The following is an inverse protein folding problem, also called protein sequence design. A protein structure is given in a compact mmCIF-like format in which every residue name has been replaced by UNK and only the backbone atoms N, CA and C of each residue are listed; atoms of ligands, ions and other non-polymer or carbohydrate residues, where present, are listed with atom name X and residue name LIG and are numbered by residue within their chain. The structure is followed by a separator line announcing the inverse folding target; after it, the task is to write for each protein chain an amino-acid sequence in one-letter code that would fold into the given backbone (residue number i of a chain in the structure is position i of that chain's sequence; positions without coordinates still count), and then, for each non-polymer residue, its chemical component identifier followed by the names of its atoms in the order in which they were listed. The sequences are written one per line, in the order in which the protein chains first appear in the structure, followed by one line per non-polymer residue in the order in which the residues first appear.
data_IF_233489502670
#
_entry.id   IF_233489502670
#
_cell.length_a   1.000
_cell.length_b   1.000
_cell.length_c   1.000
_cell.angle_alpha   90.00
_cell.angle_beta   90.00
_cell.angle_gamma   90.00
#
_symmetry.space_group_name_H-M   'P 1'
#
loop_
_entity.id
_entity.type
_entity.pdbx_description
1 polymer ?
#
# COMPACT_ATOMS: atom_id res chain seq x y z
N UNK A 1 9.47 24.56 1.04
CA UNK A 1 9.81 23.52 1.58
C UNK A 1 8.95 23.54 2.16
N UNK A 2 7.37 22.95 2.01
CA UNK A 2 6.05 22.30 2.69
C UNK A 2 6.63 21.56 4.06
N UNK A 3 5.75 21.30 4.74
CA UNK A 3 5.19 19.95 5.60
C UNK A 3 5.16 18.69 4.55
N UNK A 4 4.19 18.88 3.43
CA UNK A 4 4.62 17.83 2.84
C UNK A 4 5.69 17.22 1.81
N UNK A 5 6.38 18.54 1.96
CA UNK A 5 7.93 17.59 1.37
C UNK A 5 8.61 17.19 1.51
N UNK A 6 8.49 17.17 2.98
CA UNK A 6 9.33 16.66 4.09
C UNK A 6 8.67 15.09 4.49
N UNK A 7 7.16 15.30 4.56
CA UNK A 7 6.24 14.02 4.47
C UNK A 7 6.28 13.26 3.63
N UNK A 8 6.89 13.58 2.12
CA UNK A 8 7.40 12.64 0.77
C UNK A 8 8.64 12.20 0.84
N UNK A 9 9.36 13.02 1.33
CA UNK A 9 10.67 12.59 1.43
C UNK A 9 11.25 11.39 2.65
N UNK A 10 9.72 11.30 3.80
CA UNK A 10 9.76 10.33 4.53
C UNK A 10 9.75 9.14 3.85
N UNK A 11 8.52 9.07 3.50
CA UNK A 11 7.77 8.00 2.42
C UNK A 11 8.98 7.56 1.30
N UNK A 12 9.59 8.25 1.37
CA UNK A 12 10.64 7.28 0.09
C UNK A 12 11.65 7.17 0.64
N UNK A 13 12.19 7.79 1.69
CA UNK A 13 13.54 6.77 2.28
C UNK A 13 12.80 5.78 3.51
N UNK A 14 11.54 5.71 3.42
CA UNK A 14 10.75 4.44 3.98
C UNK A 14 11.13 3.70 2.82
N UNK A 15 10.60 3.76 2.01
CA UNK A 15 10.53 3.08 0.93
C UNK A 15 12.23 2.21 0.26
N UNK A 16 13.36 3.02 0.14
CA UNK A 16 14.67 3.21 0.34
C UNK A 16 15.02 2.24 1.04
N UNK A 17 14.61 2.91 2.43
CA UNK A 17 15.75 2.31 3.41
C UNK A 17 15.09 1.38 4.43
N UNK A 18 13.44 1.85 4.88
CA UNK A 18 13.05 1.16 5.68
C UNK A 18 12.39 2.43 7.05
N UNK A 19 11.56 2.02 7.85
CA UNK A 19 10.78 2.99 8.85
C UNK A 19 11.92 3.56 9.53
N UNK A 20 13.33 2.42 10.13
CA UNK A 20 14.44 2.90 10.72
C UNK A 20 14.81 4.23 10.65
N UNK A 21 15.20 4.48 8.76
CA UNK A 21 16.46 5.19 8.54
C UNK A 21 15.73 6.35 8.45
N UNK A 22 14.13 6.95 8.95
CA UNK A 22 13.68 8.39 8.46
C UNK A 22 14.05 8.89 10.15
N UNK A 23 15.42 10.04 9.51
CA UNK A 23 15.76 11.05 10.70
C UNK A 23 16.02 12.33 9.87
N UNK A 24 16.03 13.11 10.90
CA UNK A 24 16.27 14.89 10.21
C UNK A 24 17.23 15.12 9.46
N UNK A 25 18.35 14.97 9.74
CA UNK A 25 19.66 15.20 8.84
C UNK A 25 19.73 14.20 7.69
N UNK A 26 18.91 13.01 7.54
CA UNK A 26 19.63 12.50 6.19
C UNK A 26 18.53 13.63 5.40
N UNK A 27 17.09 13.81 5.94
CA UNK A 27 15.86 14.31 5.20
C UNK A 27 16.18 16.06 4.97
N UNK A 28 16.98 16.31 6.15
CA UNK A 28 17.32 17.48 5.74
C UNK A 28 18.16 17.95 4.46
N UNK A 29 19.56 17.22 4.27
CA UNK A 29 20.00 17.13 3.53
C UNK A 29 19.66 16.48 1.98
N UNK A 30 18.90 15.50 1.85
CA UNK A 30 17.87 14.87 0.48
C UNK A 30 17.19 16.30 0.46
N UNK A 31 16.51 17.20 0.85
CA UNK A 31 15.66 18.68 0.15
C UNK A 31 16.64 19.27 0.46
N UNK A 32 17.90 19.42 0.91
CA UNK A 32 18.91 20.75 0.32
C UNK A 32 18.79 21.98 1.50
N UNK A 33 18.00 21.63 2.52
CA UNK A 33 17.63 22.62 3.92
C UNK A 33 18.40 21.91 5.06
N UNK A 34 18.37 23.34 5.92
CA UNK A 34 19.09 22.83 7.47
C UNK A 34 17.80 22.33 7.96
N UNK A 35 18.79 21.68 9.47
CA UNK A 35 17.80 21.02 10.14
C UNK A 35 16.60 21.54 11.02
N UNK A 36 17.31 23.36 11.42
CA UNK A 36 16.14 24.37 11.53
C UNK A 36 14.97 24.44 11.30
N UNK A 37 14.91 23.95 9.72
CA UNK A 37 13.92 24.38 8.91
C UNK A 37 12.83 23.32 9.24
N UNK A 38 13.19 22.12 9.70
CA UNK A 38 11.97 20.79 9.93
C UNK A 38 11.62 21.25 11.11
N UNK A 39 11.54 22.07 12.15
CA UNK A 39 10.95 22.20 13.26
C UNK A 39 10.46 23.27 13.45
N UNK A 40 10.19 23.84 12.29
CA UNK A 40 9.02 25.05 11.46
C UNK A 40 7.65 24.39 11.03
N UNK A 41 7.78 23.10 10.86
CA UNK A 41 7.15 22.04 10.20
C UNK A 41 6.44 20.82 11.71
N UNK A 42 7.36 20.10 11.76
CA UNK A 42 7.22 18.85 12.93
C UNK A 42 8.19 19.27 14.40
N UNK A 43 7.26 19.21 15.39
CA UNK A 43 8.18 19.13 16.76
C UNK A 43 8.77 17.74 16.96
N UNK A 44 8.74 16.53 15.99
CA UNK A 44 9.32 15.73 16.53
C UNK A 44 9.65 14.79 15.14
N UNK A 45 10.54 13.53 15.03
CA UNK A 45 10.74 12.47 13.96
C UNK A 45 9.40 11.49 14.28
N UNK A 46 8.69 11.42 15.05
CA UNK A 46 7.93 10.81 15.61
C UNK A 46 6.35 12.02 14.65
N UNK A 47 6.09 12.40 14.96
CA UNK A 47 5.27 13.75 13.98
C UNK A 47 5.19 13.33 12.23
N UNK A 48 6.28 13.95 12.39
CA UNK A 48 6.97 13.80 10.67
C UNK A 48 6.55 12.00 10.20
N UNK A 49 6.92 11.35 11.14
CA UNK A 49 6.61 9.95 10.61
C UNK A 49 4.91 9.28 10.64
N UNK A 50 4.28 10.02 11.12
CA UNK A 50 2.64 10.22 11.35
C UNK A 50 2.23 10.87 10.13
N UNK A 51 2.67 11.94 10.18
CA UNK A 51 2.42 12.78 8.92
C UNK A 51 2.56 12.24 7.47
N UNK A 52 3.82 11.37 7.54
CA UNK A 52 3.97 10.64 6.28
C UNK A 52 3.14 9.12 5.69
N UNK A 53 2.87 8.54 7.38
CA UNK A 53 1.68 7.32 7.11
C UNK A 53 0.21 7.76 6.76
N UNK A 54 0.36 9.12 7.32
CA UNK A 54 -0.99 9.27 7.20
C UNK A 54 -1.54 9.89 5.22
N UNK A 55 -0.51 10.43 4.88
CA UNK A 55 -0.41 11.10 3.63
C UNK A 55 -0.44 9.83 2.68
N UNK A 56 0.77 8.59 3.25
CA UNK A 56 0.64 7.90 1.90
C UNK A 56 -1.03 6.99 2.21
N UNK A 57 -1.69 6.66 3.28
CA UNK A 57 -3.08 6.15 3.56
C UNK A 57 -3.87 6.96 2.75
N UNK A 58 -3.91 8.32 2.62
CA UNK A 58 -5.06 8.54 2.03
C UNK A 58 -4.78 8.88 0.82
N UNK A 59 -3.52 9.52 0.14
CA UNK A 59 -3.20 8.99 -1.66
C UNK A 59 -3.53 7.64 -1.55
N UNK A 60 -2.70 6.55 -1.24
CA UNK A 60 -3.86 4.90 -1.65
C UNK A 60 -5.31 4.80 -1.36
N UNK A 61 -5.84 5.85 -0.52
CA UNK A 61 -7.16 5.23 -1.05
C UNK A 61 -8.16 6.29 -1.86
N UNK A 62 -7.50 7.18 -2.16
CA UNK A 62 -8.34 8.08 -3.26
C UNK A 62 -7.67 7.32 -4.71
N UNK A 63 -6.49 7.16 -4.53
CA UNK A 63 -5.91 6.17 -5.94
C UNK A 63 -7.05 5.04 -6.59
N UNK A 64 -6.69 4.20 -5.29
CA UNK A 64 -7.07 2.72 -5.53
C UNK A 64 -9.52 3.15 -5.82
N UNK A 65 -9.88 3.77 -4.16
CA UNK A 65 -11.35 3.07 -4.02
C UNK A 65 -11.98 4.53 -5.26
N UNK A 66 -11.14 5.43 -5.33
CA UNK A 66 -11.99 6.63 -6.10
C UNK A 66 -12.14 6.42 -7.79
N UNK A 67 -11.22 5.72 -8.31
CA UNK A 67 -11.38 5.17 -9.55
C UNK A 67 -12.27 3.96 -9.97
N UNK A 68 -12.13 2.95 -8.48
CA UNK A 68 -13.33 1.77 -8.96
C UNK A 68 -14.51 2.24 -8.74
N UNK A 69 -15.04 2.68 -7.66
CA UNK A 69 -16.44 3.50 -7.98
C UNK A 69 -17.09 3.86 -8.84
N UNK A 70 -15.99 4.56 -10.20
CA UNK A 70 -16.67 4.58 -11.06
C UNK A 70 -17.58 3.53 -11.87
N UNK A 71 -16.53 2.14 -11.72
CA UNK A 71 -17.23 0.85 -12.26
C UNK A 71 -18.14 0.38 -11.86
N UNK A 72 -19.37 0.07 -12.91
CA UNK A 72 -20.56 0.00 -11.92
C UNK A 72 -20.85 -1.89 -11.96
N UNK A 73 -20.14 -2.79 -12.63
CA UNK A 73 -20.13 -3.85 -12.94
C UNK A 73 -18.89 -4.54 -11.69
N UNK A 74 -19.28 -5.02 -10.75
CA UNK A 74 -18.61 -5.19 -9.79
C UNK A 74 -17.42 -7.02 -10.30
N UNK A 75 -18.08 -7.41 -10.89
CA UNK A 75 -16.57 -8.60 -11.40
C UNK A 75 -15.45 -7.86 -12.64
N UNK A 76 -16.26 -6.93 -13.58
CA UNK A 76 -14.96 -5.71 -13.52
C UNK A 76 -14.42 -4.92 -13.06
N UNK A 77 -15.17 -4.29 -11.62
CA UNK A 77 -14.51 -3.00 -10.65
C UNK A 77 -13.31 -4.43 -10.26
N UNK A 78 -13.69 -5.77 -9.85
CA UNK A 78 -13.00 -6.43 -9.22
C UNK A 78 -11.66 -6.87 -9.95
N UNK A 79 -11.57 -6.96 -11.30
CA UNK A 79 -10.67 -6.91 -12.17
C UNK A 79 -9.62 -5.45 -12.80
N UNK A 80 -10.26 -4.24 -12.67
CA UNK A 80 -9.85 -3.42 -12.56
C UNK A 80 -9.13 -2.69 -11.65
N UNK A 81 -9.12 -3.74 -9.86
CA UNK A 81 -8.70 -3.04 -9.11
C UNK A 81 -7.47 -4.11 -9.01
N UNK A 82 -7.14 -5.38 -9.79
CA UNK A 82 -6.25 -6.48 -9.93
C UNK A 82 -4.90 -5.39 -11.01
N UNK A 83 -5.73 -5.21 -11.85
CA UNK A 83 -4.68 -4.14 -12.79
C UNK A 83 -3.97 -2.96 -12.35
N UNK A 84 -5.20 -2.08 -11.55
CA UNK A 84 -4.64 -0.89 -10.74
C UNK A 84 -3.28 -1.26 -9.93
N UNK A 85 -3.72 -2.67 -8.92
CA UNK A 85 -2.33 -2.78 -8.05
C UNK A 85 -1.60 -3.10 -8.73
N UNK A 86 -1.23 -3.69 -9.55
CA UNK A 86 -0.25 -4.33 -10.44
C UNK A 86 0.62 -3.16 -11.25
N UNK A 87 0.21 -1.99 -11.27
CA UNK A 87 0.86 -1.24 -11.78
C UNK A 87 1.63 0.25 -10.66
N UNK A 88 0.90 -0.16 -9.49
CA UNK A 88 1.22 1.19 -7.86
C UNK A 88 2.73 0.32 -7.33
N UNK A 89 3.67 0.36 -7.96
CA UNK A 89 4.81 -0.20 -7.64
C UNK A 89 5.48 0.38 -6.54
N UNK A 90 5.49 1.41 -6.31
CA UNK A 90 6.03 2.55 -5.04
C UNK A 90 5.22 2.23 -3.92
N UNK A 91 3.83 2.13 -4.14
CA UNK A 91 3.00 1.96 -3.06
C UNK A 91 3.28 0.70 -2.27
N UNK A 92 3.32 -0.71 -3.02
CA UNK A 92 3.49 -1.92 -2.83
C UNK A 92 5.44 -1.92 -2.14
N UNK A 93 6.22 -1.13 -2.51
CA UNK A 93 7.74 -0.73 -1.81
C UNK A 93 7.56 -0.70 -0.03
N UNK A 94 6.65 0.83 -0.18
CA UNK A 94 6.24 1.37 1.09
C UNK A 94 5.61 0.36 1.69
N UNK A 95 4.43 0.03 1.47
CA UNK A 95 3.83 -1.61 2.44
C UNK A 95 4.57 -2.55 2.61
N UNK A 96 5.10 -3.05 1.60
CA UNK A 96 6.78 -3.94 2.01
C UNK A 96 7.62 -3.71 3.34
N UNK A 97 7.68 -2.46 3.25
CA UNK A 97 8.78 -1.78 4.42
C UNK A 97 8.27 -1.59 5.87
N UNK A 98 6.45 -1.25 5.45
CA UNK A 98 5.97 -1.18 6.92
C UNK A 98 5.34 -2.61 7.37
N UNK A 99 5.45 -3.47 6.59
CA UNK A 99 5.30 -5.12 7.05
C UNK A 99 6.24 -4.93 7.79
N UNK A 100 7.69 -4.71 7.63
CA UNK A 100 8.99 -5.53 8.73
C UNK A 100 8.59 -4.56 9.61
N UNK A 101 8.19 -3.31 9.82
CA UNK A 101 8.53 -2.45 11.38
C UNK A 101 6.63 -2.80 11.74
N UNK A 102 6.45 -3.97 11.87
CA UNK A 102 5.10 -3.88 12.82
C UNK A 102 5.27 -4.07 14.22
N UNK A 103 6.30 -3.81 14.69
CA UNK A 103 6.84 -3.62 16.02
C UNK A 103 6.78 -1.86 16.22
N UNK A 104 6.70 -1.41 15.61
CA UNK A 104 7.02 0.29 15.61
C UNK A 104 5.54 0.86 15.93
N UNK A 105 5.58 1.45 17.04
CA UNK A 105 3.87 1.54 17.42
C UNK A 105 3.29 2.73 16.29
N UNK A 106 3.93 3.57 15.58
CA UNK A 106 3.29 4.29 14.71
C UNK A 106 3.15 3.64 13.46
N UNK A 107 3.10 2.83 13.11
CA UNK A 107 3.05 1.61 11.92
C UNK A 107 2.00 0.12 12.21
N UNK A 108 2.08 0.13 13.28
CA UNK A 108 1.05 -1.06 13.62
C UNK A 108 -0.49 -0.78 13.50
N UNK A 109 -1.25 0.40 13.98
CA UNK A 109 -2.38 0.92 13.84
C UNK A 109 -2.66 1.59 12.33
N UNK A 110 -1.81 1.76 11.25
CA UNK A 110 -1.93 2.47 9.99
C UNK A 110 -2.55 0.92 9.12
N UNK A 111 -1.54 -0.03 9.33
CA UNK A 111 -1.31 -0.93 8.79
C UNK A 111 -2.72 -2.04 9.22
N UNK A 112 -3.26 -1.53 10.84
CA UNK A 112 -4.45 -2.64 11.13
C UNK A 112 -5.69 -1.78 10.32
N UNK A 113 -5.78 -0.25 9.83
CA UNK A 113 -6.66 -0.13 9.73
C UNK A 113 -6.59 -0.32 8.13
N UNK A 114 -5.57 0.13 7.13
CA UNK A 114 -5.47 -0.55 6.41
C UNK A 114 -5.57 -1.77 5.49
N UNK A 115 -5.40 -3.08 6.40
CA UNK A 115 -5.97 -4.23 6.15
C UNK A 115 -7.28 -4.90 6.16
N UNK A 116 -7.88 -3.53 7.58
CA UNK A 116 -9.56 -4.24 7.61
C UNK A 116 -10.20 -3.58 6.26
N UNK A 117 -9.87 -1.94 5.94
CA UNK A 117 -10.43 -1.34 4.73
C UNK A 117 -10.73 -2.12 3.93
N UNK A 118 -9.32 -2.82 3.49
CA UNK A 118 -8.95 -3.94 2.03
C UNK A 118 -9.75 -4.23 2.25
N UNK A 119 -10.06 -5.62 3.27
CA UNK A 119 -10.82 -7.26 3.11
C UNK A 119 -11.67 -6.65 3.11
N UNK A 120 -12.58 -5.71 3.69
CA UNK A 120 -14.11 -5.40 3.93
C UNK A 120 -14.55 -4.53 2.54
N UNK A 121 -13.67 -4.23 1.92
CA UNK A 121 -13.86 -3.67 0.29
C UNK A 121 -13.90 -4.96 -0.13
N UNK A 122 -13.16 -5.84 -0.40
CA UNK A 122 -13.09 -7.03 -1.14
C UNK A 122 -14.18 -7.68 -0.67
N UNK A 123 -14.37 -8.30 0.56
CA UNK A 123 -15.45 -8.77 0.75
C UNK A 123 -17.14 -8.30 0.09
N UNK A 124 -17.19 -6.66 0.21
CA UNK A 124 -18.14 -6.48 -0.13
C UNK A 124 -18.48 -6.33 -1.81
N UNK A 125 -17.25 -5.94 -2.44
CA UNK A 125 -16.98 -6.03 -3.61
C UNK A 125 -17.41 -7.61 -4.16
N UNK A 126 -16.61 -9.43 -3.80
CA UNK A 126 -17.09 -10.37 -3.95
C UNK A 126 -18.77 -10.71 -3.56
N UNK A 127 -19.29 -10.09 -2.60
CA UNK A 127 -20.59 -9.74 -2.56
C UNK A 127 -22.06 -9.29 -3.60
N UNK A 128 -21.27 -8.24 -4.00
CA UNK A 128 -22.06 -7.78 -5.07
C UNK A 128 -21.97 -8.39 -6.61
N UNK A 129 -20.81 -9.75 -6.76
CA UNK A 129 -20.87 -10.75 -7.64
C UNK A 129 -22.11 -11.44 -7.11
N UNK A 130 -22.60 -11.69 -5.97
CA UNK A 130 -23.51 -12.39 -5.96
C UNK A 130 -23.32 -13.64 -5.22
N UNK A 131 -22.05 -13.91 -4.56
CA UNK A 131 -21.31 -14.87 -3.76
C UNK A 131 -22.35 -14.41 -2.01
N UNK A 132 -22.02 -15.43 -1.41
CA UNK A 132 -22.82 -15.59 -0.29
C UNK A 132 -21.77 -14.73 0.79
N UNK A 133 -22.04 -14.53 2.07
CA UNK A 133 -21.31 -13.75 2.89
C UNK A 133 -20.32 -14.56 3.04
N UNK A 134 -20.06 -15.82 3.52
CA UNK A 134 -19.03 -16.56 4.20
C UNK A 134 -17.86 -16.68 3.01
N UNK A 135 -18.70 -17.42 1.42
CA UNK A 135 -17.95 -17.19 0.62
C UNK A 135 -17.15 -16.07 0.33
N UNK A 136 -17.79 -14.89 0.20
CA UNK A 136 -17.19 -13.66 0.00
C UNK A 136 -15.81 -13.47 0.55
N UNK A 137 -16.42 -13.23 2.17
CA UNK A 137 -15.29 -13.28 3.12
C UNK A 137 -13.65 -13.97 2.81
N UNK A 138 -14.16 -15.35 2.57
CA UNK A 138 -13.12 -16.30 2.58
C UNK A 138 -11.94 -15.52 1.23
N UNK A 139 -12.94 -15.76 0.17
CA UNK A 139 -12.43 -15.24 -0.62
C UNK A 139 -11.84 -13.39 -1.39
N UNK A 140 -11.87 -12.69 0.00
CA UNK A 140 -11.63 -11.58 0.17
C UNK A 140 -10.15 -11.60 0.92
N UNK A 141 -10.33 -12.90 2.02
CA UNK A 141 -9.05 -13.06 2.75
C UNK A 141 -7.76 -14.03 1.78
N UNK A 142 -8.08 -14.78 0.61
CA UNK A 142 -7.49 -15.59 0.34
C UNK A 142 -6.61 -14.04 -1.23
N UNK A 143 -7.76 -13.21 -1.49
CA UNK A 143 -7.62 -12.95 -2.48
C UNK A 143 -6.03 -11.39 -1.71
N UNK A 144 -6.51 -11.40 -0.50
CA UNK A 144 -5.53 -10.25 0.28
C UNK A 144 -4.38 -11.13 0.61
N UNK A 145 -4.41 -11.87 0.82
CA UNK A 145 -2.93 -13.31 1.39
C UNK A 145 -2.18 -13.22 -0.04
N UNK A 146 -2.50 -13.20 -1.12
CA UNK A 146 -1.92 -13.82 -2.30
C UNK A 146 -1.38 -12.13 -3.00
N UNK A 147 -2.01 -11.20 -2.51
CA UNK A 147 -1.20 -9.61 -2.50
C UNK A 147 -0.27 -9.92 -1.48
N UNK A 148 -0.31 -10.10 -0.20
CA UNK A 148 0.84 -9.97 0.62
C UNK A 148 1.65 -10.95 0.64
N UNK A 149 1.51 -12.37 0.21
CA UNK A 149 2.08 -13.02 -0.08
C UNK A 149 3.54 -12.69 -1.42
N UNK A 150 2.90 -12.09 -2.27
CA UNK A 150 3.56 -12.13 -3.34
C UNK A 150 4.02 -10.88 -3.23
N UNK A 151 4.20 -9.58 -2.37
CA UNK A 151 4.40 -8.73 -2.01
C UNK A 151 5.84 -9.13 -0.92
N UNK A 152 5.88 -10.46 -0.04
CA UNK A 152 7.03 -10.77 0.23
C UNK A 152 7.92 -11.69 -0.26
N UNK A 153 7.77 -12.65 -1.22
CA UNK A 153 8.10 -13.31 -2.10
C UNK A 153 9.20 -12.30 -3.30
N UNK A 154 8.76 -10.94 -3.65
CA UNK A 154 9.62 -10.87 -4.55
C UNK A 154 10.17 -9.20 -4.04
N UNK A 155 9.52 -9.00 -2.52
CA UNK A 155 10.63 -7.76 -2.31
C UNK A 155 11.06 -8.10 -0.79
N UNK A 156 10.92 -9.24 -0.17
CA UNK A 156 11.43 -9.18 1.05
C UNK A 156 12.49 -10.65 0.71
N UNK A 157 12.19 -11.77 0.24
CA UNK A 157 12.59 -12.75 -0.17
C UNK A 157 14.09 -12.92 -1.25
N UNK A 158 13.88 -11.92 -1.98
CA UNK A 158 14.73 -11.62 -3.18
C UNK A 158 14.41 -12.61 -4.24
N UNK A 159 13.54 -13.28 -4.44
CA UNK A 159 13.36 -13.84 -5.16
C UNK A 159 13.58 -13.36 -6.99
N UNK A 160 13.89 -14.26 -8.05
CA UNK A 160 14.23 -13.20 -8.78
C UNK A 160 13.00 -12.19 -9.65
N UNK A 161 13.14 -11.72 -9.78
CA UNK A 161 11.94 -9.99 -10.65
C UNK A 161 11.61 -10.98 -11.41
N UNK A 162 9.91 -11.39 -11.63
CA UNK A 162 9.80 -11.13 -12.43
C UNK A 162 9.43 -10.25 -13.61
N UNK A 163 9.80 -11.24 -15.40
CA UNK A 163 9.59 -10.46 -16.03
C UNK A 163 8.18 -9.59 -16.59
N UNK A 164 8.17 -8.65 -16.77
CA UNK A 164 6.85 -7.85 -17.11
C UNK A 164 5.96 -8.67 -17.97
N UNK A 165 6.06 -9.03 -18.98
CA UNK A 165 4.74 -10.75 -19.47
C UNK A 165 4.26 -11.53 -18.70
N UNK A 166 5.58 -12.07 -18.11
CA UNK A 166 5.21 -13.15 -16.75
C UNK A 166 4.74 -12.50 -15.49
N UNK A 167 4.37 -11.05 -15.31
CA UNK A 167 4.18 -10.75 -13.99
C UNK A 167 2.63 -10.52 -14.65
N UNK A 168 2.21 -9.78 -15.99
CA UNK A 168 0.53 -9.27 -16.51
C UNK A 168 -0.01 -10.58 -16.90
N UNK A 169 0.83 -11.83 -17.43
CA UNK A 169 -0.16 -13.17 -17.17
C UNK A 169 -0.35 -13.98 -15.78
N UNK A 170 0.26 -13.01 -14.63
CA UNK A 170 0.03 -13.77 -13.20
C UNK A 170 -1.07 -12.87 -12.91
N UNK A 171 -0.83 -11.84 -13.33
CA UNK A 171 -1.79 -11.09 -12.32
C UNK A 171 -3.84 -11.80 -13.48
N UNK A 172 -3.24 -11.90 -14.61
CA UNK A 172 -4.59 -12.19 -15.47
C UNK A 172 -4.96 -13.40 -14.86
N UNK A 173 -4.22 -14.29 -14.42
CA UNK A 173 -4.66 -16.06 -13.80
C UNK A 173 -4.85 -15.52 -12.53
N UNK A 174 -4.82 -14.75 -11.74
CA UNK A 174 -5.28 -14.52 -10.31
C UNK A 174 -6.19 -13.71 -10.74
N UNK A 175 -6.94 -12.62 -11.39
CA UNK A 175 -8.17 -12.35 -11.96
C UNK A 175 -9.25 -13.28 -12.39
N UNK A 176 -8.90 -14.25 -13.19
CA UNK A 176 -9.19 -15.61 -13.77
C UNK A 176 -10.06 -16.53 -12.29
N UNK A 177 -8.93 -16.72 -11.84
CA UNK A 177 -9.09 -17.38 -10.42
C UNK A 177 -9.87 -17.17 -9.47
N UNK A 178 -10.06 -15.62 -8.98
CA UNK A 178 -10.00 -15.27 -8.01
C UNK A 178 -11.75 -14.39 -8.25
N UNK A 179 -11.53 -14.01 -9.47
CA UNK A 179 -13.29 -13.32 -9.97
C UNK A 179 -14.30 -14.15 -9.80
N UNK A 180 -15.54 -14.24 -9.53
CA UNK A 180 -16.18 -15.29 -10.28
C UNK A 180 -16.93 -15.14 -11.63
N UNK A 181 -17.29 -16.21 -11.96
CA UNK A 181 -17.90 -16.32 -13.25
C UNK A 181 -19.04 -15.61 -13.23
#
# INVERSE_FOLDING_TARGET
MSAEDWAQAALDLIAEQGVAAVAVEPLARRLGVTKGSFYWHFPSREALLQAALERWEHVEQEAVFGALERVPDPRERLRALFQMVAHEYQSHVIYSALLKALDHPAVQPVIDRISTRRLDYLAASFRQTGLGREDALHRARLTYAAYVGFLQLNLQLHQARMPQEEFEAYVEHLSATLVPV
#
